data_IF_985080037393
#
_entry.id   IF_985080037393
#
_cell.length_a   1.000
_cell.length_b   1.000
_cell.length_c   1.000
_cell.angle_alpha   90.00
_cell.angle_beta   90.00
_cell.angle_gamma   90.00
#
_symmetry.space_group_name_H-M   'P 1'
#
loop_
_entity.id
_entity.type
_entity.pdbx_description
1 polymer ?
#
# COMPACT_ATOMS: atom_id res chain seq x y z
N UNK A 1 -8.32 2.26 -7.32
CA UNK A 1 -9.53 2.45 -8.07
C UNK A 1 -9.77 1.81 -9.11
N UNK A 2 -9.66 2.70 -9.81
CA UNK A 2 -10.31 2.65 -11.65
C UNK A 2 -10.02 1.26 -12.07
N UNK A 3 -8.65 0.65 -11.46
CA UNK A 3 -8.39 -0.86 -12.11
C UNK A 3 -9.54 -1.60 -11.54
N UNK A 4 -9.87 -1.78 -10.19
CA UNK A 4 -11.14 -2.55 -9.39
C UNK A 4 -12.54 -2.22 -10.22
N UNK A 5 -12.51 -1.08 -10.18
CA UNK A 5 -13.86 -0.65 -10.82
C UNK A 5 -14.15 -1.19 -12.55
N UNK A 6 -12.93 -1.23 -13.32
CA UNK A 6 -12.80 -1.77 -14.63
C UNK A 6 -13.05 -3.25 -14.63
N UNK A 7 -12.07 -3.98 -13.91
CA UNK A 7 -12.08 -4.90 -14.09
C UNK A 7 -12.20 -6.03 -13.29
N UNK A 8 -13.03 -5.85 -12.14
CA UNK A 8 -13.43 -6.31 -10.75
C UNK A 8 -11.68 -6.91 -10.13
N UNK A 9 -10.94 -6.88 -10.28
CA UNK A 9 -9.52 -6.80 -9.80
C UNK A 9 -8.79 -6.19 -9.10
N UNK A 10 -8.21 -6.20 -8.15
CA UNK A 10 -7.10 -5.39 -7.51
C UNK A 10 -6.26 -6.28 -6.91
N UNK A 11 -4.57 -5.91 -7.24
CA UNK A 11 -3.42 -6.61 -6.34
C UNK A 11 -3.42 -6.24 -5.02
N UNK A 12 -2.98 -7.43 -4.34
CA UNK A 12 -3.33 -7.63 -2.64
C UNK A 12 -2.70 -5.84 -2.21
N UNK A 13 -1.38 -5.98 -2.40
CA UNK A 13 -0.69 -4.38 -2.16
C UNK A 13 -1.86 -3.28 -2.58
N UNK A 14 -2.22 -3.10 -3.38
CA UNK A 14 -3.70 -2.25 -3.57
C UNK A 14 -4.28 -2.45 -2.88
N UNK A 15 -5.08 -3.11 -2.43
CA UNK A 15 -5.98 -3.84 -1.45
C UNK A 15 -5.69 -3.08 -0.14
N UNK A 16 -4.31 -3.85 0.34
CA UNK A 16 -4.00 -3.33 1.38
C UNK A 16 -3.78 -1.47 1.42
N UNK A 17 -3.42 -0.81 0.46
CA UNK A 17 -2.87 0.49 0.20
C UNK A 17 -3.95 1.55 0.12
N UNK A 18 -5.48 1.04 -0.45
CA UNK A 18 -6.90 1.37 -0.47
C UNK A 18 -7.36 1.42 1.25
N UNK A 19 -7.17 0.36 2.12
CA UNK A 19 -7.60 -0.41 3.18
C UNK A 19 -6.64 1.06 4.14
N UNK A 20 -5.95 1.07 4.37
CA UNK A 20 -5.09 2.15 4.67
C UNK A 20 -5.43 3.06 4.55
N UNK A 21 -5.79 3.23 3.31
CA UNK A 21 -5.99 4.92 3.48
C UNK A 21 -7.01 5.43 3.32
N UNK A 22 -8.34 4.84 3.11
CA UNK A 22 -10.15 5.18 4.10
C UNK A 22 -9.69 4.93 5.24
N UNK A 23 -8.96 4.26 6.03
CA UNK A 23 -9.64 3.85 7.31
C UNK A 23 -8.56 4.99 8.11
N UNK A 24 -7.32 5.33 8.07
CA UNK A 24 -6.23 5.85 8.43
C UNK A 24 -5.96 6.97 7.80
N UNK A 25 -6.09 7.14 7.05
CA UNK A 25 -5.74 8.76 5.71
C UNK A 25 -7.03 9.65 6.08
N UNK A 26 -8.28 9.37 5.77
CA UNK A 26 -9.65 9.44 5.51
C UNK A 26 -10.15 9.26 7.00
N UNK A 27 -10.23 8.55 7.98
CA UNK A 27 -10.45 8.53 9.35
C UNK A 27 -12.21 7.61 8.70
N UNK A 28 -12.55 6.98 7.38
CA UNK A 28 -13.67 6.61 7.41
C UNK A 28 -13.87 4.97 7.62
N UNK A 29 -15.15 5.22 8.20
CA UNK A 29 -15.68 3.46 8.51
C UNK A 29 -15.39 2.47 7.73
N UNK A 30 -14.83 1.18 8.04
CA UNK A 30 -13.61 0.45 7.12
C UNK A 30 -14.71 -0.34 6.60
N UNK A 31 -15.98 -0.85 6.89
CA UNK A 31 -17.17 -1.59 6.30
C UNK A 31 -18.01 -1.16 4.97
N UNK A 32 -17.36 0.10 5.13
CA UNK A 32 -18.00 1.04 3.70
C UNK A 32 -16.76 0.46 2.66
N UNK A 33 -15.88 0.13 2.52
CA UNK A 33 -14.73 -0.15 1.87
C UNK A 33 -14.87 -1.79 1.53
N UNK A 34 -14.76 -2.32 2.74
CA UNK A 34 -15.53 -4.08 2.41
C UNK A 34 -16.50 -4.37 1.56
N UNK A 35 -17.48 -3.44 1.58
CA UNK A 35 -19.09 -3.63 1.15
C UNK A 35 -18.57 -3.21 -0.68
N UNK A 36 -17.69 -1.96 -0.52
CA UNK A 36 -17.23 -1.78 -2.20
C UNK A 36 -16.70 -2.66 -2.54
N UNK A 37 -15.43 -3.48 -1.79
CA UNK A 37 -14.98 -4.48 -2.53
C UNK A 37 -15.30 -5.98 -3.01
N UNK A 38 -16.86 -6.16 -1.69
CA UNK A 38 -17.61 -6.98 -2.02
C UNK A 38 -18.79 -6.92 -3.21
N UNK A 39 -19.22 -5.82 -3.54
CA UNK A 39 -19.62 -5.40 -4.70
C UNK A 39 -18.70 -5.86 -5.81
N UNK A 40 -17.31 -5.01 -6.01
CA UNK A 40 -16.40 -5.32 -7.47
C UNK A 40 -15.49 -6.42 -7.83
N UNK A 41 -14.95 -7.01 -6.48
CA UNK A 41 -14.35 -7.99 -6.68
C UNK A 41 -14.81 -8.97 -7.16
N UNK A 42 -14.07 -9.89 -8.36
CA UNK A 42 -14.62 -10.99 -9.50
C UNK A 42 -13.94 -12.87 -8.18
N UNK A 43 -12.90 -12.19 -7.49
CA UNK A 43 -12.36 -13.44 -6.74
C UNK A 43 -12.69 -12.94 -5.22
N UNK A 44 -14.46 -12.31 -5.20
CA UNK A 44 -14.57 -12.22 -3.49
C UNK A 44 -14.48 -13.48 -3.05
N UNK A 45 -13.87 -13.32 -1.45
CA UNK A 45 -13.94 -14.35 -0.80
C UNK A 45 -14.36 -13.89 1.12
N UNK A 46 -15.04 -13.77 1.66
CA UNK A 46 -16.27 -12.82 2.45
C UNK A 46 -14.75 -13.25 3.74
N UNK A 47 -14.35 -13.99 4.35
CA UNK A 47 -13.47 -14.26 5.31
C UNK A 47 -12.38 -13.53 4.98
N UNK A 48 -11.60 -13.17 4.21
CA UNK A 48 -10.02 -12.84 2.79
C UNK A 48 -10.34 -11.22 3.05
N UNK A 49 -11.64 -10.95 2.55
CA UNK A 49 -11.82 -9.34 2.37
C UNK A 49 -12.40 -8.58 3.64
N UNK A 50 -13.10 -9.41 4.45
CA UNK A 50 -13.54 -8.40 5.72
C UNK A 50 -12.25 -8.86 6.39
N UNK A 51 -11.45 -9.99 6.81
CA UNK A 51 -10.32 -10.24 7.76
C UNK A 51 -9.61 -8.87 7.21
N UNK A 52 -9.35 -8.82 5.93
CA UNK A 52 -8.02 -7.87 5.65
C UNK A 52 -8.38 -6.58 5.86
N UNK A 53 -9.81 -5.94 5.60
CA UNK A 53 -10.46 -4.42 6.12
C UNK A 53 -10.35 -4.72 7.46
N UNK A 54 -10.92 -5.00 8.58
CA UNK A 54 -10.80 -5.21 9.68
C UNK A 54 -9.39 -4.84 10.30
N UNK A 55 -8.49 -5.63 9.80
CA UNK A 55 -7.08 -5.75 9.56
C UNK A 55 -6.56 -4.96 9.94
N UNK A 56 -6.86 -3.72 8.48
CA UNK A 56 -6.05 -2.58 8.21
C UNK A 56 -6.70 -1.24 8.90
N UNK A 57 -7.82 -2.19 9.09
CA UNK A 57 -8.45 -0.43 10.58
C UNK A 57 -7.76 -0.56 11.62
N UNK A 58 -6.85 -1.63 12.28
CA UNK A 58 -6.25 -2.19 13.10
C UNK A 58 -7.61 -2.58 14.32
N UNK A 59 -8.69 -2.57 13.79
CA UNK A 59 -9.89 -3.51 14.64
C UNK A 59 -9.78 -4.73 15.39
N UNK A 60 -10.22 -4.91 16.16
CA UNK A 60 -9.98 -6.81 16.63
C UNK A 60 -9.42 -7.38 17.48
N UNK A 61 -8.27 -8.24 17.76
CA UNK A 61 -8.12 -8.47 19.34
C UNK A 61 -6.27 -9.07 19.40
N UNK A 62 -5.65 -7.65 18.23
CA UNK A 62 -4.19 -7.03 18.20
C UNK A 62 -4.44 -5.99 17.16
N UNK A 63 -5.06 -4.93 17.85
CA UNK A 63 -5.20 -3.33 17.36
C UNK A 63 -3.42 -3.15 17.22
N UNK A 64 -3.34 -2.82 15.88
CA UNK A 64 -1.93 -2.33 15.62
C UNK A 64 -2.47 -0.64 15.10
N UNK A 65 -2.35 -0.16 15.69
CA UNK A 65 -2.99 1.32 15.53
C UNK A 65 -1.72 1.82 14.68
N UNK A 66 -0.73 1.75 14.72
CA UNK A 66 0.66 2.18 14.00
C UNK A 66 1.25 1.73 12.85
N UNK A 67 0.32 0.93 12.06
CA UNK A 67 0.57 0.30 11.01
C UNK A 67 -0.61 1.06 9.92
N UNK A 68 0.08 2.03 9.38
CA UNK A 68 -0.41 3.14 8.49
C UNK A 68 0.84 2.90 7.39
N UNK A 69 0.08 2.46 6.15
CA UNK A 69 0.82 2.34 5.00
C UNK A 69 1.28 4.51 4.56
N UNK A 70 2.50 4.59 3.55
CA UNK A 70 3.02 5.48 3.22
C UNK A 70 2.32 5.66 2.17
N UNK A 71 1.40 6.07 1.02
CA UNK A 71 1.04 6.02 -0.18
C UNK A 71 2.53 6.42 -1.02
N UNK A 72 2.71 7.25 -0.81
CA UNK A 72 3.84 7.78 -1.28
C UNK A 72 4.85 6.83 -1.36
N UNK A 73 5.52 6.53 -0.18
CA UNK A 73 6.17 5.37 -0.53
C UNK A 73 5.83 4.20 -0.93
N UNK A 74 4.85 3.66 -0.85
CA UNK A 74 4.18 2.36 -1.45
C UNK A 74 4.54 2.76 -3.09
N UNK A 75 4.01 3.67 -3.89
CA UNK A 75 4.12 4.27 -4.91
C UNK A 75 5.79 3.88 -5.81
N UNK A 76 6.49 4.48 -4.92
CA UNK A 76 7.87 4.74 -5.00
C UNK A 76 8.35 3.21 -4.91
N UNK A 77 7.94 2.37 -4.22
CA UNK A 77 8.44 1.50 -4.00
C UNK A 77 8.06 0.02 -5.07
N UNK A 78 6.96 0.40 -5.59
CA UNK A 78 6.10 -0.61 -5.91
C UNK A 78 5.77 -0.39 -7.55
N UNK A 79 5.91 0.72 -8.15
CA UNK A 79 5.64 1.33 -9.15
C UNK A 79 6.26 2.51 -9.57
N UNK A 80 8.04 2.39 -8.80
CA UNK A 80 8.72 3.52 -9.27
C UNK A 80 9.06 4.17 -10.75
N UNK A 81 8.57 3.75 -11.66
CA UNK A 81 8.33 4.11 -12.87
C UNK A 81 6.61 5.22 -13.05
N UNK A 82 5.92 4.62 -12.28
CA UNK A 82 4.71 5.55 -12.51
C UNK A 82 3.71 4.55 -13.91
N UNK A 83 4.11 3.79 -14.32
CA UNK A 83 3.53 3.10 -14.85
C UNK A 83 1.94 2.30 -14.99
N UNK A 84 1.72 2.03 -13.51
CA UNK A 84 0.43 1.37 -13.09
C UNK A 84 -0.41 2.70 -13.04
N UNK A 85 0.27 3.60 -12.58
CA UNK A 85 -0.78 5.02 -12.35
C UNK A 85 -0.54 5.31 -14.15
N UNK A 86 0.18 5.55 -14.46
CA UNK A 86 -0.35 6.04 -16.30
C UNK A 86 -1.63 5.69 -16.92
N UNK A 87 -1.39 3.64 -16.58
CA UNK A 87 -2.01 2.93 -17.50
C UNK A 87 -3.64 3.46 -16.67
N UNK A 88 -4.11 3.33 -15.32
CA UNK A 88 -4.75 3.45 -15.13
C UNK A 88 -5.33 4.96 -14.66
N UNK A 89 -4.74 5.85 -14.84
CA UNK A 89 -4.96 7.59 -14.57
C UNK A 89 -4.50 8.00 -16.19
N UNK A 90 -5.74 8.00 -17.57
CA UNK A 90 -5.34 8.44 -18.45
C UNK A 90 -4.39 10.13 -18.78
N UNK A 91 -5.12 10.51 -17.84
CA UNK A 91 -4.54 12.21 -17.43
C UNK A 91 -3.56 12.33 -16.74
N UNK A 92 -2.54 11.56 -16.13
CA UNK A 92 -1.38 11.74 -16.21
C UNK A 92 -0.49 11.31 -17.01
N UNK A 93 -0.82 10.79 -17.98
CA UNK A 93 0.30 9.82 -18.47
C UNK A 93 1.21 10.27 -19.21
N UNK A 94 1.14 11.65 -19.22
CA UNK A 94 2.36 12.71 -19.77
C UNK A 94 3.32 12.86 -19.19
N UNK A 95 3.19 12.68 -17.68
CA UNK A 95 4.09 12.92 -16.28
C UNK A 95 4.85 11.38 -16.33
N UNK A 96 6.15 11.66 -16.00
CA UNK A 96 7.12 10.93 -16.13
C UNK A 96 7.93 9.89 -15.15
N UNK A 97 7.95 9.19 -14.69
CA UNK A 97 9.13 8.57 -13.69
C UNK A 97 7.87 8.52 -12.69
N UNK A 98 8.70 8.71 -11.21
CA UNK A 98 8.06 8.93 -9.73
C UNK A 98 7.14 9.95 -10.15
N UNK A 99 6.87 10.76 -10.46
CA UNK A 99 6.54 12.29 -10.57
C UNK A 99 4.72 12.30 -10.35
N UNK A 100 4.44 11.28 -11.17
CA UNK A 100 3.15 10.83 -11.37
C UNK A 100 2.48 10.35 -9.81
N UNK A 101 3.52 10.06 -8.61
CA UNK A 101 2.49 10.13 -7.53
C UNK A 101 2.52 10.62 -6.96
N UNK A 102 2.90 12.05 -7.02
CA UNK A 102 3.19 13.05 -6.06
C UNK A 102 2.63 14.80 -7.58
N UNK A 103 1.44 14.90 -8.36
CA UNK A 103 1.58 15.69 -9.25
C UNK A 103 1.51 17.18 -8.93
N UNK A 104 0.62 17.32 -7.49
CA UNK A 104 0.30 18.24 -6.98
C UNK A 104 1.60 18.92 -6.12
N UNK A 105 2.86 18.55 -6.12
CA UNK A 105 4.54 18.78 -6.00
C UNK A 105 4.59 19.41 -7.32
N UNK A 106 4.52 19.11 -8.30
CA UNK A 106 5.62 19.65 -9.30
C UNK A 106 5.00 21.42 -9.61
N UNK A 107 5.92 21.94 -10.32
CA UNK A 107 5.88 23.16 -10.53
C UNK A 107 4.48 23.53 -11.60
N UNK A 108 4.25 24.61 -11.56
CA UNK A 108 3.58 25.12 -12.29
C UNK A 108 3.90 24.96 -14.30
N UNK A 109 5.04 25.26 -14.58
CA UNK A 109 5.71 24.85 -15.60
C UNK A 109 5.88 23.39 -16.10
N UNK A 110 5.99 21.92 -15.28
CA UNK A 110 5.87 20.78 -15.08
C UNK A 110 4.81 20.14 -15.39
N UNK A 111 3.37 20.73 -15.05
CA UNK A 111 1.78 20.56 -14.79
C UNK A 111 1.77 21.26 -16.35
N UNK A 112 1.96 22.26 -16.54
CA UNK A 112 1.43 22.99 -18.11
C UNK A 112 1.95 21.94 -19.19
N UNK A 113 3.53 21.41 -18.86
CA UNK A 113 3.96 21.12 -19.97
C UNK A 113 3.29 19.33 -20.05
N UNK A 114 2.95 19.09 -19.11
CA UNK A 114 1.93 17.54 -18.77
C UNK A 114 0.69 17.81 -18.99
N UNK A 115 -0.10 19.13 -19.20
CA UNK A 115 -1.17 19.46 -19.88
C UNK A 115 -2.16 18.64 -18.48
N UNK A 116 -1.72 18.75 -17.02
CA UNK A 116 -2.39 18.48 -16.07
C UNK A 116 -2.85 19.63 -14.82
N UNK A 117 -4.08 19.78 -14.71
CA UNK A 117 -4.30 21.06 -14.52
C UNK A 117 -5.10 20.52 -13.02
N UNK A 118 -4.67 21.03 -11.58
CA UNK A 118 -5.38 20.17 -10.30
C UNK A 118 -6.43 21.01 -10.06
N UNK A 119 -7.93 20.15 -9.65
CA UNK A 119 -9.04 20.69 -9.25
C UNK A 119 -9.64 20.55 -11.08
N UNK A 120 -9.13 20.50 -12.18
CA UNK A 120 -9.97 20.44 -13.56
C UNK A 120 -9.64 19.18 -14.15
N UNK A 121 -8.75 18.93 -14.47
CA UNK A 121 -8.01 17.52 -15.05
C UNK A 121 -7.84 16.52 -14.02
N UNK A 122 -7.16 16.86 -13.17
CA UNK A 122 -6.32 16.03 -12.11
C UNK A 122 -7.10 16.64 -10.75
N UNK A 123 -7.68 16.17 -9.65
CA UNK A 123 -8.22 16.69 -8.67
C UNK A 123 -6.99 17.33 -7.70
N UNK A 124 -7.30 17.69 -7.08
CA UNK A 124 -6.13 17.84 -5.80
C UNK A 124 -6.17 17.18 -4.28
N UNK A 125 -5.41 16.78 -3.97
CA UNK A 125 -5.37 16.03 -2.77
C UNK A 125 -6.38 16.16 -1.82
N UNK A 126 -7.50 15.47 -1.46
CA UNK A 126 -8.35 15.47 -0.33
C UNK A 126 -7.89 15.41 0.95
N UNK A 127 -6.82 14.88 1.37
CA UNK A 127 -5.67 14.70 2.39
C UNK A 127 -4.32 15.12 2.22
N UNK A 128 -3.61 15.57 3.04
CA UNK A 128 -2.22 15.75 2.80
C UNK A 128 -1.65 15.19 4.20
N UNK A 129 -1.56 14.13 4.30
CA UNK A 129 -0.72 13.18 5.54
C UNK A 129 0.80 13.35 5.71
N UNK A 130 1.19 14.17 6.82
CA UNK A 130 2.67 14.55 7.42
C UNK A 130 3.77 13.94 6.73
N UNK A 131 3.43 12.40 7.33
CA UNK A 131 4.16 11.77 7.16
C UNK A 131 4.69 11.05 5.61
N UNK A 132 3.68 11.47 4.46
CA UNK A 132 4.18 11.97 2.99
C UNK A 132 5.49 12.75 2.80
N UNK A 133 5.32 13.82 3.22
CA UNK A 133 6.43 14.89 3.03
C UNK A 133 7.96 14.05 3.00
N UNK A 134 7.80 12.90 3.52
CA UNK A 134 9.66 12.48 3.88
C UNK A 134 9.50 11.75 2.59
N UNK A 135 8.80 11.11 1.36
CA UNK A 135 9.06 10.59 0.55
C UNK A 135 8.78 11.73 -0.57
N UNK A 136 8.03 12.41 -0.45
CA UNK A 136 7.71 13.50 -1.59
C UNK A 136 9.08 14.03 -1.83
N UNK A 137 10.04 14.83 -1.27
CA UNK A 137 11.15 15.01 -1.80
C UNK A 137 12.55 14.20 -1.89
N UNK A 138 12.50 12.75 -1.41
CA UNK A 138 13.08 11.93 -2.16
C UNK A 138 12.94 11.68 -4.02
N UNK A 139 13.61 12.96 -4.34
CA UNK A 139 13.51 13.09 -5.93
C UNK A 139 14.78 11.97 -6.20
N UNK A 140 14.80 10.56 -6.71
CA UNK A 140 15.66 10.04 -7.13
C UNK A 140 16.01 10.54 -8.32
N UNK A 141 18.11 11.34 -8.11
CA UNK A 141 18.43 11.20 -9.27
C UNK A 141 18.50 10.74 -10.32
N UNK A 142 18.55 10.64 -11.70
CA UNK A 142 18.40 10.03 -13.04
C UNK A 142 19.24 8.69 -12.46
N UNK A 143 18.39 8.05 -13.52
CA UNK A 143 19.57 6.09 -13.60
C UNK A 143 20.66 6.64 -13.89
N UNK A 144 21.48 6.22 -12.98
CA UNK A 144 22.81 5.82 -13.16
C UNK A 144 23.11 4.33 -12.36
N UNK A 145 23.04 3.76 -13.14
CA UNK A 145 23.75 2.60 -12.80
C UNK A 145 24.45 2.26 -11.76
N UNK A 146 24.39 2.30 -10.83
CA UNK A 146 25.57 1.76 -9.57
C UNK A 146 24.72 1.03 -8.49
N UNK A 147 25.66 -0.71 -8.85
CA UNK A 147 25.34 -1.57 -8.04
C UNK A 147 25.51 -0.86 -6.31
N UNK A 148 24.71 -0.44 -5.70
CA UNK A 148 25.22 -0.71 -4.11
C UNK A 148 25.11 -2.12 -3.47
N UNK A 149 26.51 -1.84 -3.47
CA UNK A 149 26.99 -2.97 -2.32
C UNK A 149 26.66 -2.83 -1.12
N UNK A 150 25.75 -3.19 -0.47
CA UNK A 150 25.02 -3.17 0.98
C UNK A 150 26.01 -3.98 1.47
N UNK A 151 27.08 -2.98 2.51
CA UNK A 151 27.77 -3.69 3.29
C UNK A 151 27.63 -4.43 4.17
N UNK A 152 28.62 -6.08 3.77
CA UNK A 152 28.66 -6.70 5.36
C UNK A 152 28.25 -6.36 5.97
N UNK A 153 26.95 -6.54 7.06
CA UNK A 153 26.57 -6.34 8.37
C UNK A 153 27.47 -7.91 9.26
N UNK A 154 28.08 -7.33 10.25
CA UNK A 154 28.78 -8.71 10.76
C UNK A 154 27.83 -9.93 11.54
N UNK A 155 28.02 -11.03 12.32
CA UNK A 155 27.67 -12.26 11.83
C UNK A 155 26.34 -12.60 12.53
N UNK A 156 25.28 -13.01 11.93
CA UNK A 156 23.78 -13.26 12.62
C UNK A 156 24.40 -14.46 13.63
N UNK A 157 23.84 -14.02 15.27
CA UNK A 157 23.38 -15.01 15.40
C UNK A 157 21.88 -16.05 15.31
N UNK A 158 22.23 -16.78 14.60
CA UNK A 158 21.28 -17.68 14.38
C UNK A 158 20.63 -18.66 15.62
N UNK A 159 19.99 -18.63 16.08
CA UNK A 159 19.02 -19.24 16.86
C UNK A 159 19.09 -20.65 16.20
N UNK A 160 19.54 -21.86 17.59
CA UNK A 160 19.78 -23.19 16.57
C UNK A 160 17.84 -23.38 16.37
N UNK A 161 18.25 -24.19 15.21
CA UNK A 161 16.46 -24.81 14.80
C UNK A 161 16.31 -25.83 15.75
N UNK A 162 15.45 -25.89 16.70
CA UNK A 162 14.51 -27.08 17.10
C UNK A 162 13.90 -27.75 16.03
N UNK A 163 14.60 -28.42 15.55
CA UNK A 163 13.82 -30.07 15.45
C UNK A 163 13.21 -30.87 16.25
N UNK A 164 11.54 -30.86 15.75
CA UNK A 164 11.04 -31.51 16.43
C UNK A 164 9.96 -30.89 17.11
N UNK A 165 8.59 -30.24 16.20
CA UNK A 165 7.60 -30.27 16.64
C UNK A 165 6.59 -30.47 15.52
N UNK A 166 6.05 -31.32 15.57
CA UNK A 166 5.39 -32.24 14.83
C UNK A 166 3.98 -31.75 15.01
N UNK A 167 2.76 -32.29 14.89
CA UNK A 167 1.49 -32.18 14.92
C UNK A 167 0.92 -32.21 16.35
N UNK A 168 1.63 -33.29 16.94
CA UNK A 168 1.75 -33.89 17.91
C UNK A 168 1.22 -32.90 19.25
N UNK A 169 1.56 -31.58 19.16
CA UNK A 169 1.84 -30.37 20.14
C UNK A 169 0.08 -30.65 20.64
N UNK A 170 -0.82 -30.48 19.64
CA UNK A 170 -2.24 -29.94 19.80
C UNK A 170 -2.90 -31.39 20.64
N UNK A 171 -2.52 -32.39 20.97
CA UNK A 171 -3.30 -33.74 21.80
C UNK A 171 -2.29 -34.22 22.64
N UNK A 172 -1.90 -33.68 23.76
CA UNK A 172 -1.52 -34.01 25.25
C UNK A 172 -2.66 -34.16 25.72
N UNK A 173 -3.43 -35.20 26.21
CA UNK A 173 -4.40 -35.85 27.30
C UNK A 173 -3.41 -35.66 28.06
N UNK A 174 -3.25 -34.90 29.37
CA UNK A 174 -3.15 -35.08 30.67
C UNK A 174 -4.04 -33.58 31.48
N UNK A 175 -5.14 -33.93 31.57
CA UNK A 175 -5.46 -32.91 32.91
C UNK A 175 -6.27 -34.40 33.88
N UNK A 176 -4.79 -34.62 34.90
CA UNK A 176 -5.37 -34.22 35.96
C UNK A 176 -5.84 -33.55 36.98
N UNK A 177 -6.25 -32.74 37.71
CA UNK A 177 -6.36 -32.36 38.77
C UNK A 177 -7.29 -32.93 39.66
N UNK A 178 -7.02 -32.58 40.98
CA UNK A 178 -6.11 -32.98 41.91
C UNK A 178 -6.70 -34.47 42.27
#
# INVERSE_FOLDING_TARGET
MRELAMTGFMSNRGRQNVASFLTKDLGLDWRMGAEWFEYLLIDHDVCSNYGNWLYSAGVGNDPRENRKFNMIKQGLDYDNNGDFVRRWVPELQTLQGSEVHTPWTLSAAALSHAQVSLGETYPVPIVIAPEWSRHVNKKQPGAASGSSHRGRKGPSHTPKQHRDRGIDFYFSKDKGFP
#
